data_IF_128747535756
#
_entry.id   IF_128747535756
#
_cell.length_a   1.000
_cell.length_b   1.000
_cell.length_c   1.000
_cell.angle_alpha   90.00
_cell.angle_beta   90.00
_cell.angle_gamma   90.00
#
_symmetry.space_group_name_H-M   'P 1'
#
loop_
_entity.id
_entity.type
_entity.pdbx_description
1 polymer ?
#
# COMPACT_ATOMS: atom_id res chain seq x y z
N UNK A 1 -0.95 10.22 -12.20
CA UNK A 1 -1.96 10.66 -11.60
C UNK A 1 -1.10 12.06 -10.90
N UNK A 2 -2.25 12.54 -10.07
CA UNK A 2 -1.29 13.73 -9.04
C UNK A 2 -2.14 13.46 -7.88
N UNK A 3 -1.10 13.98 -6.59
CA UNK A 3 -2.01 14.59 -5.51
C UNK A 3 -3.39 14.89 -5.18
N UNK A 4 -3.35 16.22 -5.84
CA UNK A 4 -4.79 17.11 -6.36
C UNK A 4 -5.58 16.36 -7.17
N UNK A 5 -5.34 15.58 -7.84
CA UNK A 5 -6.18 14.28 -8.93
C UNK A 5 -7.19 13.99 -7.68
N UNK A 6 -6.50 13.09 -6.38
CA UNK A 6 -7.39 12.28 -5.45
C UNK A 6 -8.71 12.99 -5.14
N UNK A 7 -8.23 14.33 -4.78
CA UNK A 7 -9.72 14.98 -4.29
C UNK A 7 -10.84 15.15 -5.31
N UNK A 8 -10.53 14.77 -6.50
CA UNK A 8 -12.05 14.63 -7.65
C UNK A 8 -12.38 13.15 -7.45
N UNK A 9 -11.45 12.38 -7.30
CA UNK A 9 -11.81 11.02 -7.43
C UNK A 9 -12.15 9.97 -6.04
N UNK A 10 -12.65 10.71 -5.41
CA UNK A 10 -13.49 9.94 -4.15
C UNK A 10 -12.31 9.86 -2.70
N UNK A 11 -10.72 10.37 -3.25
CA UNK A 11 -9.36 9.89 -2.29
C UNK A 11 -9.80 11.22 -1.25
N UNK A 12 -10.60 12.30 -1.04
CA UNK A 12 -10.33 13.40 -0.36
C UNK A 12 -10.60 12.34 1.39
N UNK A 13 -11.40 11.33 1.50
CA UNK A 13 -11.40 10.99 3.07
C UNK A 13 -9.92 10.59 3.36
N UNK A 14 -9.58 9.37 2.41
CA UNK A 14 -8.16 9.09 2.91
C UNK A 14 -6.97 10.20 2.73
N UNK A 15 -7.22 10.84 2.00
CA UNK A 15 -6.10 12.02 2.19
C UNK A 15 -6.25 13.07 3.48
N UNK A 16 -7.43 13.66 3.82
CA UNK A 16 -7.77 14.07 5.21
C UNK A 16 -7.23 12.92 6.26
N UNK A 17 -7.74 11.63 6.24
CA UNK A 17 -7.16 10.68 7.48
C UNK A 17 -5.25 10.73 7.15
N UNK A 18 -4.95 10.72 6.38
CA UNK A 18 -3.78 10.94 6.61
C UNK A 18 -2.57 12.12 6.60
N UNK A 19 -3.67 13.27 6.40
CA UNK A 19 -3.10 14.73 7.05
C UNK A 19 -3.11 14.96 8.14
N UNK A 20 -4.34 14.10 8.74
CA UNK A 20 -4.71 14.44 10.34
C UNK A 20 -3.71 13.51 11.00
N UNK A 21 -3.39 11.89 10.55
CA UNK A 21 -2.61 11.90 11.29
C UNK A 21 -0.80 12.28 10.88
N UNK A 22 -0.20 13.08 10.17
CA UNK A 22 0.89 13.59 9.89
C UNK A 22 0.87 15.01 10.63
N UNK A 23 -0.03 15.25 10.94
CA UNK A 23 -0.42 16.74 11.82
C UNK A 23 -0.37 16.11 13.22
N UNK A 24 -0.44 15.16 13.91
CA UNK A 24 -0.10 14.33 15.41
C UNK A 24 1.64 15.09 15.64
N UNK A 25 2.48 14.59 14.68
CA UNK A 25 3.95 14.26 14.52
C UNK A 25 4.73 15.59 13.63
N UNK A 26 4.13 16.24 13.57
CA UNK A 26 4.85 17.28 12.19
C UNK A 26 4.29 18.52 12.40
N UNK A 27 5.22 19.62 13.15
CA UNK A 27 4.08 20.68 13.37
C UNK A 27 4.18 21.97 11.87
N UNK A 28 5.65 21.50 11.33
CA UNK A 28 5.96 22.66 10.20
C UNK A 28 5.06 22.30 8.87
N UNK A 29 4.16 22.65 8.35
CA UNK A 29 3.49 22.45 7.04
C UNK A 29 4.02 22.24 5.74
N UNK A 30 5.44 22.82 5.90
CA UNK A 30 5.94 22.74 4.39
C UNK A 30 6.79 21.37 4.77
N UNK A 31 6.48 20.73 5.72
CA UNK A 31 7.63 19.49 6.05
C UNK A 31 6.21 18.30 5.96
N UNK A 32 4.52 18.56 6.51
CA UNK A 32 4.04 17.68 6.00
C UNK A 32 2.93 18.28 4.95
N UNK A 33 3.38 18.84 4.01
CA UNK A 33 3.06 18.25 2.64
C UNK A 33 4.46 17.92 1.35
N UNK A 34 5.56 17.95 1.91
CA UNK A 34 6.48 17.34 1.55
C UNK A 34 6.08 15.69 1.61
N UNK A 35 5.87 15.43 3.42
CA UNK A 35 5.18 14.12 3.28
C UNK A 35 4.25 13.57 2.98
N UNK A 36 3.36 14.61 2.80
CA UNK A 36 2.29 13.57 2.04
C UNK A 36 2.49 13.06 0.72
N UNK A 37 3.41 14.33 0.39
CA UNK A 37 4.06 13.98 -1.47
C UNK A 37 4.39 12.84 -1.82
N UNK A 38 5.33 12.47 -0.65
CA UNK A 38 5.93 11.09 -0.24
C UNK A 38 5.02 10.04 -0.18
N UNK A 39 4.50 10.22 0.38
CA UNK A 39 3.79 9.27 0.92
C UNK A 39 2.70 8.85 -0.57
N UNK A 40 2.00 9.05 -0.91
CA UNK A 40 1.50 9.57 -2.51
C UNK A 40 1.91 8.57 -3.51
N UNK A 41 3.26 9.29 -3.63
CA UNK A 41 4.67 8.64 -4.83
C UNK A 41 4.75 7.13 -4.28
N UNK A 42 4.82 6.71 -2.98
CA UNK A 42 4.99 5.73 -2.35
C UNK A 42 3.91 4.35 -2.71
N UNK A 43 2.75 4.90 -2.45
CA UNK A 43 1.21 4.35 -2.90
C UNK A 43 1.09 3.87 -4.19
N UNK A 44 1.76 5.19 -4.89
CA UNK A 44 1.62 5.09 -6.36
C UNK A 44 3.06 4.23 -7.18
N UNK A 45 3.80 4.08 -6.67
CA UNK A 45 4.70 2.87 -7.11
C UNK A 45 4.01 1.83 -6.52
N UNK A 46 3.73 1.29 -5.58
CA UNK A 46 2.79 0.39 -4.95
C UNK A 46 2.22 0.01 -5.61
N UNK A 47 1.10 0.29 -6.24
CA UNK A 47 0.19 0.15 -7.31
C UNK A 47 0.30 -0.30 -8.98
N UNK A 48 1.50 0.77 -9.01
CA UNK A 48 2.04 0.17 -10.44
C UNK A 48 3.10 -0.95 -10.62
N UNK A 49 3.29 -1.40 -9.41
CA UNK A 49 4.48 -2.78 -9.76
C UNK A 49 3.50 -3.81 -9.61
N UNK A 50 4.09 -4.59 -10.62
CA UNK A 50 3.18 -5.90 -11.19
C UNK A 50 3.98 -7.22 -9.98
N UNK A 51 4.90 -6.69 -9.44
CA UNK A 51 5.26 -7.81 -8.62
C UNK A 51 4.29 -7.72 -7.33
N UNK A 52 3.80 -6.63 -6.93
CA UNK A 52 2.79 -6.06 -5.95
C UNK A 52 1.69 -6.90 -6.36
N UNK A 53 1.00 -6.56 -7.49
CA UNK A 53 -0.36 -7.22 -7.99
C UNK A 53 -0.11 -8.53 -7.86
N UNK A 54 0.87 -9.31 -8.62
CA UNK A 54 0.88 -10.92 -8.62
C UNK A 54 0.83 -11.39 -7.13
N UNK A 55 1.66 -10.80 -5.93
CA UNK A 55 1.73 -11.35 -4.63
C UNK A 55 0.06 -11.09 -3.94
N UNK A 56 -0.50 -9.53 -4.39
CA UNK A 56 -2.00 -9.51 -3.59
C UNK A 56 -2.61 -10.86 -4.59
N UNK A 57 -2.47 -10.81 -5.82
CA UNK A 57 -3.24 -11.91 -6.42
C UNK A 57 -2.95 -13.23 -6.20
N UNK A 58 -2.06 -13.76 -5.43
CA UNK A 58 -1.66 -15.20 -5.00
C UNK A 58 -2.31 -15.27 -3.63
N UNK A 59 -2.09 -13.95 -3.02
CA UNK A 59 -2.70 -13.95 -1.33
C UNK A 59 -4.33 -14.32 -1.95
N UNK A 60 -5.18 -13.69 -2.55
CA UNK A 60 -6.13 -13.41 -2.67
C UNK A 60 -6.98 -15.18 -2.90
N UNK A 61 -5.91 -15.74 -4.06
CA UNK A 61 -6.35 -17.41 -4.45
C UNK A 61 -6.20 -18.23 -3.07
N UNK A 62 -4.98 -18.12 -2.58
CA UNK A 62 -5.18 -18.53 -1.13
C UNK A 62 -5.89 -18.33 -0.10
N UNK A 63 -6.24 -17.41 0.14
CA UNK A 63 -7.60 -16.66 1.12
C UNK A 63 -8.49 -18.00 0.86
N UNK A 64 -9.21 -17.49 -0.98
CA UNK A 64 -10.34 -18.53 -1.43
C UNK A 64 -10.34 -19.83 -1.14
N UNK A 65 -8.94 -20.65 -1.40
CA UNK A 65 -8.63 -21.70 -1.11
C UNK A 65 -8.83 -22.41 -0.13
N UNK A 66 -8.77 -21.89 0.94
CA UNK A 66 -8.17 -22.52 2.45
C UNK A 66 -9.96 -22.26 2.94
N UNK A 67 -10.62 -21.81 3.23
CA UNK A 67 -11.89 -21.83 3.73
C UNK A 67 -11.92 -21.37 5.06
N UNK A 68 -10.80 -20.80 5.69
CA UNK A 68 -10.68 -20.18 7.17
C UNK A 68 -11.09 -18.93 7.65
N UNK A 69 -11.80 -19.48 8.65
CA UNK A 69 -12.13 -17.46 9.06
C UNK A 69 -11.19 -16.90 9.76
N UNK A 70 -10.42 -17.45 10.03
CA UNK A 70 -8.71 -17.11 10.78
C UNK A 70 -7.69 -17.31 9.95
N UNK A 71 -6.75 -16.46 9.69
CA UNK A 71 -5.44 -16.86 8.78
C UNK A 71 -4.30 -15.90 9.19
N UNK A 72 -3.21 -16.58 10.22
CA UNK A 72 -2.34 -15.87 11.11
C UNK A 72 -1.42 -15.56 10.24
N UNK A 73 -1.01 -14.14 10.35
CA UNK A 73 0.38 -13.36 9.98
C UNK A 73 1.45 -13.99 9.54
N UNK A 74 1.83 -15.26 10.00
CA UNK A 74 2.67 -15.69 9.55
C UNK A 74 2.57 -16.41 8.21
N UNK A 75 1.53 -17.12 8.02
CA UNK A 75 0.72 -17.55 6.89
C UNK A 75 0.83 -16.55 5.62
N UNK A 76 0.83 -15.35 6.22
CA UNK A 76 -0.18 -14.14 4.94
C UNK A 76 1.65 -14.01 4.70
N UNK A 77 2.64 -13.96 5.09
CA UNK A 77 3.58 -13.45 5.14
C UNK A 77 4.24 -14.12 4.31
N UNK A 78 4.43 -15.83 4.66
CA UNK A 78 4.75 -16.83 3.79
C UNK A 78 4.69 -16.95 2.28
N UNK A 79 3.20 -16.85 2.27
CA UNK A 79 2.09 -16.25 0.69
C UNK A 79 2.92 -15.15 -0.05
N UNK A 80 3.29 -13.69 0.74
CA UNK A 80 3.67 -12.97 -0.06
C UNK A 80 5.20 -12.97 0.03
N UNK A 81 6.20 -13.49 0.41
CA UNK A 81 7.70 -13.72 0.14
C UNK A 81 7.48 -14.30 -0.83
N UNK A 82 7.12 -15.72 -1.05
CA UNK A 82 7.35 -16.57 -1.96
C UNK A 82 6.58 -16.24 -3.42
N UNK A 83 5.85 -14.66 -3.53
CA UNK A 83 5.62 -14.36 -4.90
C UNK A 83 6.20 -12.99 -4.76
N UNK A 84 6.97 -12.10 -3.89
CA UNK A 84 7.62 -11.06 -3.64
C UNK A 84 8.83 -11.62 -4.17
N UNK A 85 10.18 -11.87 -3.23
CA UNK A 85 10.97 -12.28 -3.15
C UNK A 85 11.77 -13.07 -4.35
N UNK A 86 10.71 -14.07 -4.97
CA UNK A 86 11.25 -14.72 -6.30
C UNK A 86 11.32 -14.23 -7.46
N UNK A 87 11.08 -13.12 -7.53
CA UNK A 87 11.66 -12.05 -8.16
C UNK A 87 12.53 -10.82 -8.56
N UNK A 88 13.26 -10.82 -7.30
CA UNK A 88 14.22 -10.26 -7.05
C UNK A 88 15.55 -11.08 -7.13
N UNK A 89 15.55 -12.08 -7.06
CA UNK A 89 16.52 -13.49 -7.34
C UNK A 89 17.34 -13.17 -8.60
N UNK A 90 16.56 -12.83 -9.92
CA UNK A 90 17.06 -12.50 -10.87
C UNK A 90 17.11 -11.38 -11.77
N UNK A 91 17.15 -10.02 -11.05
CA UNK A 91 17.95 -8.92 -11.52
C UNK A 91 19.40 -8.72 -11.21
#
# INVERSE_FOLDING_TARGET
MTLNTLHNYGGSSDLKIAQDYIECFISDKSVQEQKMSELFLAAFHFINDRAVWRAITALANHLLVQNKAIIECEEIIAVLDAHFFAHRKCA
#
